data_IF_242011594125
#
_entry.id   IF_242011594125
#
_cell.length_a   1.000
_cell.length_b   1.000
_cell.length_c   1.000
_cell.angle_alpha   90.00
_cell.angle_beta   90.00
_cell.angle_gamma   90.00
#
_symmetry.space_group_name_H-M   'P 1'
#
loop_
_entity.id
_entity.type
_entity.pdbx_description
1 polymer ?
#
# COMPACT_ATOMS: atom_id res chain seq x y z
N UNK A 1 -11.01 -2.18 -14.48
CA UNK A 1 -11.91 -2.99 -15.27
C UNK A 1 -12.83 -3.83 -14.40
N UNK A 2 -14.66 -3.59 -14.38
CA UNK A 2 -15.29 -4.39 -13.24
C UNK A 2 -14.69 -5.62 -13.20
N UNK A 3 -14.95 -6.04 -12.19
CA UNK A 3 -14.89 -7.48 -11.66
C UNK A 3 -16.03 -8.00 -11.84
N UNK A 4 -16.55 -8.83 -13.44
CA UNK A 4 -17.95 -9.15 -13.77
C UNK A 4 -18.74 -10.60 -13.25
N UNK A 5 -19.50 -10.00 -12.68
CA UNK A 5 -20.11 -11.40 -11.95
C UNK A 5 -19.82 -12.67 -12.82
N UNK A 6 -19.01 -13.23 -13.79
CA UNK A 6 -18.20 -14.15 -14.23
C UNK A 6 -16.91 -14.59 -13.00
N UNK A 7 -16.23 -13.31 -13.05
CA UNK A 7 -15.67 -13.42 -11.48
C UNK A 7 -15.46 -13.75 -10.50
N UNK A 8 -17.07 -13.55 -10.19
CA UNK A 8 -17.53 -14.58 -8.84
C UNK A 8 -17.71 -16.13 -8.82
N UNK A 9 -18.39 -15.93 -10.30
CA UNK A 9 -18.20 -17.56 -10.13
C UNK A 9 -16.80 -18.36 -10.36
N UNK A 10 -16.16 -17.96 -11.05
CA UNK A 10 -15.01 -18.47 -11.25
C UNK A 10 -13.80 -17.92 -9.89
N UNK A 11 -14.34 -17.29 -9.13
CA UNK A 11 -13.27 -17.30 -7.56
C UNK A 11 -14.07 -18.27 -7.03
N UNK A 12 -15.28 -18.51 -6.92
CA UNK A 12 -15.71 -19.84 -5.97
C UNK A 12 -16.12 -21.21 -6.67
N UNK A 13 -15.60 -21.10 -8.00
CA UNK A 13 -15.27 -22.91 -8.68
C UNK A 13 -14.16 -23.45 -8.02
N UNK A 14 -13.56 -22.67 -7.25
CA UNK A 14 -12.13 -23.31 -6.41
C UNK A 14 -12.92 -24.13 -5.10
N UNK A 15 -14.19 -23.53 -4.81
CA UNK A 15 -14.84 -24.42 -3.61
C UNK A 15 -15.50 -25.52 -3.34
N UNK A 16 -15.68 -26.56 -2.90
CA UNK A 16 -16.53 -27.60 -2.77
C UNK A 16 -18.06 -27.23 -2.85
N UNK A 17 -18.78 -28.34 -3.82
CA UNK A 17 -20.37 -27.54 -3.32
C UNK A 17 -20.64 -27.82 -2.32
N UNK A 18 -21.77 -26.93 -1.64
CA UNK A 18 -21.97 -27.13 -0.47
C UNK A 18 -22.42 -25.94 0.60
N UNK A 19 -23.08 -25.82 1.59
CA UNK A 19 -23.83 -24.79 3.01
C UNK A 19 -22.18 -23.45 1.97
N UNK A 20 -20.81 -24.03 2.50
CA UNK A 20 -19.63 -22.88 2.40
C UNK A 20 -19.85 -22.11 1.22
N UNK A 21 -19.54 -22.45 0.19
CA UNK A 21 -19.66 -22.04 -1.06
C UNK A 21 -21.09 -21.03 -1.12
N UNK A 22 -21.81 -21.50 -0.98
CA UNK A 22 -23.28 -20.58 -0.77
C UNK A 22 -23.00 -19.44 -0.07
N UNK A 23 -23.04 -19.59 1.27
CA UNK A 23 -22.57 -18.45 1.92
C UNK A 23 -21.65 -17.77 1.63
N UNK A 24 -20.34 -17.80 0.96
CA UNK A 24 -19.31 -17.53 0.55
C UNK A 24 -20.02 -16.64 -0.57
N UNK A 25 -20.83 -16.85 -1.16
CA UNK A 25 -21.69 -16.26 -2.37
C UNK A 25 -22.43 -15.16 -2.35
N UNK A 26 -23.05 -15.44 -1.12
CA UNK A 26 -23.64 -14.54 -0.22
C UNK A 26 -23.03 -13.27 -0.14
N UNK A 27 -21.89 -13.61 0.98
CA UNK A 27 -21.44 -12.40 1.28
C UNK A 27 -20.47 -11.72 0.02
N UNK A 28 -19.96 -12.07 -0.92
CA UNK A 28 -19.81 -11.43 -1.97
C UNK A 28 -20.80 -10.49 -2.96
N UNK A 29 -21.55 -11.44 -2.83
CA UNK A 29 -22.80 -10.53 -3.45
C UNK A 29 -23.32 -8.74 -2.40
N UNK A 30 -22.96 -9.42 -0.96
CA UNK A 30 -23.61 -8.28 0.02
C UNK A 30 -22.72 -6.94 0.19
N UNK A 31 -21.30 -7.63 0.03
CA UNK A 31 -20.34 -6.87 -0.31
C UNK A 31 -20.60 -5.25 -1.40
N UNK A 32 -21.47 -5.53 -2.25
CA UNK A 32 -21.71 -4.35 -3.64
C UNK A 32 -23.09 -3.46 -3.34
N UNK A 33 -24.17 -4.43 -2.53
CA UNK A 33 -25.15 -3.58 -2.35
C UNK A 33 -25.95 -3.41 -1.05
N UNK A 34 -25.49 -3.83 0.01
CA UNK A 34 -25.36 -3.67 1.28
C UNK A 34 -24.72 -2.47 1.44
N UNK A 35 -26.01 -1.89 3.21
CA UNK A 35 -24.78 -0.64 3.52
C UNK A 35 -23.45 -0.93 3.92
N UNK A 36 -22.68 0.26 3.97
CA UNK A 36 -20.80 0.35 4.49
C UNK A 36 -20.59 -1.00 5.85
N UNK A 37 -21.21 -0.70 6.34
CA UNK A 37 -21.22 -1.24 8.33
C UNK A 37 -21.10 -2.81 7.54
N UNK A 38 -21.88 -3.38 6.74
CA UNK A 38 -22.06 -4.64 6.88
C UNK A 38 -20.85 -5.15 5.23
N UNK A 39 -20.78 -4.05 4.56
CA UNK A 39 -19.44 -4.62 3.62
C UNK A 39 -18.40 -4.19 4.40
N UNK A 40 -17.95 -3.16 5.20
CA UNK A 40 -16.77 -3.86 5.92
C UNK A 40 -16.62 -5.14 6.89
N UNK A 41 -17.84 -5.34 7.78
CA UNK A 41 -18.10 -6.27 8.49
C UNK A 41 -17.34 -7.91 7.61
N UNK A 42 -18.07 -7.85 6.02
CA UNK A 42 -17.65 -9.02 5.04
C UNK A 42 -16.10 -8.92 4.95
N UNK A 43 -15.65 -7.73 4.61
CA UNK A 43 -14.06 -7.37 4.43
C UNK A 43 -13.09 -8.53 5.28
N UNK A 44 -13.54 -7.97 6.94
CA UNK A 44 -13.21 -8.37 7.98
C UNK A 44 -13.34 -9.99 7.94
N UNK A 45 -14.33 -10.62 7.63
CA UNK A 45 -14.53 -11.90 7.74
C UNK A 45 -14.04 -12.96 6.82
N UNK A 46 -13.65 -12.27 4.92
CA UNK A 46 -13.16 -13.08 4.50
C UNK A 46 -12.11 -12.82 4.85
N UNK A 47 -11.02 -11.88 5.63
CA UNK A 47 -9.98 -11.89 5.62
C UNK A 47 -9.51 -12.80 6.58
N UNK A 48 -10.49 -13.39 7.76
CA UNK A 48 -10.14 -14.83 8.25
C UNK A 48 -10.58 -15.71 7.52
N UNK A 49 -10.46 -15.98 6.58
CA UNK A 49 -11.55 -16.95 6.24
C UNK A 49 -10.38 -18.11 5.60
N UNK A 50 -10.44 -19.33 5.30
CA UNK A 50 -9.87 -20.30 4.77
C UNK A 50 -9.13 -19.58 3.34
N UNK A 51 -10.31 -19.45 2.76
CA UNK A 51 -10.31 -19.27 1.53
C UNK A 51 -9.66 -17.67 1.15
N UNK A 52 -9.26 -16.88 2.42
CA UNK A 52 -8.74 -15.31 1.97
C UNK A 52 -8.37 -15.19 0.73
N UNK A 53 -7.73 -15.84 -0.02
CA UNK A 53 -6.52 -15.32 -0.90
C UNK A 53 -7.45 -15.20 -2.04
N UNK A 54 -8.48 -16.37 -2.41
CA UNK A 54 -9.17 -16.20 -3.44
C UNK A 54 -9.97 -14.86 -3.03
N UNK A 55 -10.44 -14.14 -2.16
CA UNK A 55 -10.88 -12.88 -2.57
C UNK A 55 -9.89 -11.67 -2.40
N UNK A 56 -8.70 -11.66 -2.69
CA UNK A 56 -8.12 -10.53 -2.78
C UNK A 56 -8.49 -9.11 -4.03
N UNK A 57 -9.15 -10.28 -5.25
CA UNK A 57 -9.38 -9.34 -6.11
C UNK A 57 -10.45 -8.46 -5.97
N UNK A 58 -11.37 -9.03 -4.80
CA UNK A 58 -12.43 -8.36 -4.73
C UNK A 58 -12.58 -7.44 -3.52
N UNK A 59 -11.50 -7.45 -2.62
CA UNK A 59 -10.63 -6.55 -1.63
C UNK A 59 -10.21 -5.38 -2.23
N UNK A 60 -9.23 -5.78 -3.34
CA UNK A 60 -8.67 -4.24 -4.25
C UNK A 60 -9.94 -3.63 -4.66
N UNK A 61 -10.76 -4.21 -5.35
CA UNK A 61 -12.23 -3.57 -5.87
C UNK A 61 -12.85 -2.63 -4.83
N UNK A 62 -12.91 -3.06 -3.54
CA UNK A 62 -13.24 -2.51 -2.93
C UNK A 62 -12.54 -1.23 -2.47
N UNK A 63 -11.49 -1.74 -1.90
CA UNK A 63 -10.45 -0.26 -1.59
C UNK A 63 -10.37 0.99 -2.66
N UNK A 64 -10.48 0.29 -3.93
CA UNK A 64 -10.55 1.19 -5.72
C UNK A 64 -11.34 2.31 -5.56
N UNK A 65 -12.68 1.68 -5.40
CA UNK A 65 -13.83 1.85 -5.94
C UNK A 65 -14.93 2.06 -4.63
N UNK A 66 -15.09 1.82 -3.41
CA UNK A 66 -16.29 1.83 -2.59
C UNK A 66 -16.81 3.19 -2.37
N UNK A 67 -17.72 3.73 -2.39
CA UNK A 67 -18.26 5.00 -2.49
C UNK A 67 -17.74 5.49 -0.85
N UNK A 68 -17.86 4.37 -0.09
CA UNK A 68 -17.32 4.92 1.52
C UNK A 68 -16.24 4.61 2.08
N UNK A 69 -15.27 5.86 2.59
CA UNK A 69 -14.24 5.76 2.74
C UNK A 69 -14.16 4.76 3.98
N UNK A 70 -14.78 4.28 4.73
CA UNK A 70 -14.01 3.74 6.22
C UNK A 70 -14.35 2.13 5.39
N UNK A 71 -14.76 1.87 4.30
CA UNK A 71 -14.90 0.60 3.57
C UNK A 71 -13.44 0.49 2.80
N UNK A 72 -13.05 1.77 1.99
CA UNK A 72 -11.98 1.95 1.26
C UNK A 72 -10.77 1.75 2.38
N UNK A 73 -10.60 2.04 3.26
CA UNK A 73 -9.99 1.99 4.46
C UNK A 73 -9.83 0.43 5.34
N UNK A 74 -10.94 0.40 5.11
CA UNK A 74 -10.64 -0.97 5.95
C UNK A 74 -9.99 -2.37 4.79
N UNK A 75 -10.78 -2.12 3.88
CA UNK A 75 -10.12 -2.58 2.55
C UNK A 75 -8.76 -2.73 2.11
N UNK A 76 -8.42 -1.67 2.54
CA UNK A 76 -6.64 -1.38 2.51
C UNK A 76 -5.59 -1.74 3.70
N UNK A 77 -6.61 -1.74 5.20
CA UNK A 77 -5.86 -2.47 6.24
C UNK A 77 -5.69 -3.68 5.43
N UNK A 78 -7.27 -4.31 5.38
CA UNK A 78 -6.70 -6.37 4.56
C UNK A 78 -5.86 -6.26 3.80
N UNK A 79 -5.34 -5.75 2.69
CA UNK A 79 -4.75 -6.16 1.38
C UNK A 79 -3.49 -6.11 2.40
N UNK A 80 -2.89 -4.78 2.96
CA UNK A 80 -1.59 -4.93 3.40
C UNK A 80 -1.43 -6.06 4.51
N UNK A 81 -2.54 -6.77 5.05
CA UNK A 81 -1.82 -8.10 6.03
C UNK A 81 -1.69 -9.24 5.19
N UNK A 82 -2.10 -9.03 3.45
CA UNK A 82 -2.01 -10.42 2.62
C UNK A 82 -0.64 -10.60 2.21
N UNK A 83 -0.28 -9.19 2.43
CA UNK A 83 1.41 -9.42 1.56
C UNK A 83 1.54 -9.93 0.20
N UNK A 84 0.14 -9.62 -0.52
CA UNK A 84 0.55 -10.21 -2.20
C UNK A 84 1.01 -8.81 -2.95
N UNK A 85 1.93 -9.45 -3.63
CA UNK A 85 2.93 -8.55 -4.68
C UNK A 85 1.69 -8.05 -5.46
N UNK A 86 0.63 -8.85 -5.68
CA UNK A 86 -0.40 -8.61 -6.77
C UNK A 86 -1.30 -6.70 -6.52
N UNK A 87 -1.03 -6.46 -5.35
CA UNK A 87 -1.33 -5.75 -4.55
C UNK A 87 -0.92 -3.97 -5.11
N UNK A 88 0.07 -4.54 -5.44
CA UNK A 88 1.26 -2.84 -5.48
C UNK A 88 0.57 -2.23 -6.90
N UNK A 89 0.20 -2.36 -7.40
CA UNK A 89 -0.50 -1.49 -8.72
C UNK A 89 -1.73 -0.30 -7.65
N UNK A 90 -2.04 -1.52 -6.98
CA UNK A 90 -4.07 -0.74 -6.05
C UNK A 90 -3.67 0.08 -5.42
N UNK A 91 -2.02 -0.03 -4.53
CA UNK A 91 -1.57 0.88 -3.50
C UNK A 91 -0.73 1.79 -3.77
N UNK A 92 0.01 1.75 -5.15
CA UNK A 92 -0.07 2.98 -5.82
C UNK A 92 -0.93 4.02 -6.58
N UNK A 93 -1.91 3.39 -7.02
CA UNK A 93 -3.37 4.10 -7.06
C UNK A 93 -3.91 5.10 -5.75
N UNK A 94 -3.85 4.27 -4.87
CA UNK A 94 -4.48 4.22 -2.75
C UNK A 94 -3.69 5.67 -2.53
N UNK A 95 -1.99 6.31 -3.26
CA UNK A 95 -1.51 7.18 -2.98
C UNK A 95 -2.33 8.62 -2.91
N UNK A 96 -3.23 8.26 -3.87
CA UNK A 96 -3.68 9.53 -4.00
C UNK A 96 -5.40 9.86 -4.02
N UNK A 97 -5.50 8.61 -3.06
CA UNK A 97 -7.58 8.47 -2.19
C UNK A 97 -7.56 9.99 -1.68
N UNK A 98 -9.04 10.01 -2.10
CA UNK A 98 -9.95 11.32 -0.57
C UNK A 98 -8.98 10.99 1.01
N UNK A 99 -9.30 9.88 0.96
CA UNK A 99 -9.03 9.63 2.45
C UNK A 99 -8.01 9.54 3.14
N UNK A 100 -7.52 10.25 3.66
CA UNK A 100 -6.07 10.08 4.38
C UNK A 100 -5.90 9.13 5.45
N UNK A 101 -6.77 8.51 5.64
CA UNK A 101 -6.34 7.10 6.25
C UNK A 101 -5.46 6.05 5.32
N UNK A 102 -6.80 6.26 3.70
CA UNK A 102 -6.11 5.10 2.97
C UNK A 102 -4.79 5.67 2.43
N UNK A 103 -4.33 7.11 2.00
CA UNK A 103 -3.17 7.46 1.69
C UNK A 103 -2.16 6.83 2.43
N UNK A 104 -2.57 6.66 4.20
CA UNK A 104 -1.55 6.57 5.14
C UNK A 104 -1.21 4.98 5.12
N UNK A 105 -2.33 4.32 4.33
CA UNK A 105 -2.07 2.78 4.63
C UNK A 105 -1.47 2.39 3.44
N UNK A 106 -1.77 2.85 2.43
CA UNK A 106 -1.18 2.64 1.14
C UNK A 106 0.97 2.95 0.68
N UNK A 107 0.85 4.45 1.66
CA UNK A 107 2.26 3.82 2.23
C UNK A 107 3.20 2.82 2.95
N UNK A 108 2.12 3.19 3.89
CA UNK A 108 2.87 2.00 4.88
C UNK A 108 2.87 0.25 3.96
N UNK A 109 2.27 0.19 3.21
CA UNK A 109 2.27 -0.78 2.65
C UNK A 109 3.36 -1.17 1.67
N UNK A 110 3.31 -0.43 0.84
CA UNK A 110 4.40 -0.27 -0.34
C UNK A 110 6.11 -0.16 0.50
N UNK A 111 5.96 0.97 1.62
CA UNK A 111 7.34 0.80 2.53
C UNK A 111 7.16 -1.02 3.20
N UNK A 112 6.34 -2.01 3.63
CA UNK A 112 6.45 -3.03 4.06
C UNK A 112 6.87 -4.02 2.61
N UNK A 113 6.33 -3.91 1.49
CA UNK A 113 6.46 -4.57 0.29
C UNK A 113 8.29 -3.83 0.61
N UNK A 114 8.49 -3.50 0.25
CA UNK A 114 10.08 -3.08 0.45
C UNK A 114 10.85 -2.70 -1.03
N UNK A 115 10.34 -2.65 -2.04
CA UNK A 115 10.64 -2.68 -3.60
C UNK A 115 10.82 -0.87 -3.39
N UNK A 116 12.40 -0.18 -3.83
CA UNK A 116 12.63 0.91 -3.83
C UNK A 116 12.03 1.44 -5.54
N UNK A 117 11.38 0.77 -6.04
CA UNK A 117 10.60 1.68 -7.34
C UNK A 117 9.39 2.58 -6.70
N UNK A 118 8.83 2.28 -5.36
CA UNK A 118 8.06 2.86 -4.78
C UNK A 118 8.19 4.60 -5.04
N UNK A 119 9.26 4.92 -4.23
CA UNK A 119 9.97 5.67 -3.70
C UNK A 119 9.55 7.06 -4.70
N UNK A 120 9.54 7.39 -6.10
CA UNK A 120 9.05 7.73 -6.77
C UNK A 120 7.59 8.80 -6.60
N UNK A 121 6.78 7.31 -6.06
CA UNK A 121 4.99 8.03 -5.85
C UNK A 121 5.05 8.54 -4.64
N UNK A 122 5.82 7.68 -3.47
CA UNK A 122 5.23 8.77 -2.46
C UNK A 122 6.09 9.92 -2.12
N UNK A 123 6.98 10.21 -2.63
CA UNK A 123 8.19 11.30 -2.37
C UNK A 123 6.77 12.40 -2.27
N UNK A 124 5.85 12.65 -3.28
CA UNK A 124 4.50 13.71 -2.91
C UNK A 124 3.90 13.62 -1.89
N UNK A 125 3.90 12.65 -0.87
CA UNK A 125 3.15 12.52 -0.06
C UNK A 125 3.94 13.25 1.04
N UNK A 126 5.51 13.72 1.13
CA UNK A 126 5.48 14.15 2.21
C UNK A 126 5.35 15.95 2.54
N UNK A 127 4.56 16.36 1.42
CA UNK A 127 3.84 18.09 1.37
C UNK A 127 2.49 17.32 1.85
N UNK A 128 1.72 16.34 1.86
CA UNK A 128 0.46 15.47 2.04
C UNK A 128 0.16 17.10 3.10
N UNK A 129 -1.46 17.00 2.79
CA UNK A 129 -2.20 17.87 3.84
C UNK A 129 -2.28 17.64 5.21
N UNK A 130 -2.33 16.19 5.01
CA UNK A 130 -2.68 15.18 6.43
C UNK A 130 -1.59 14.97 7.46
N UNK A 131 -0.69 15.70 8.45
CA UNK A 131 0.39 15.38 9.02
C UNK A 131 0.73 13.62 9.56
N UNK A 132 -0.18 12.62 9.58
CA UNK A 132 0.08 11.40 9.69
C UNK A 132 0.43 10.77 8.46
N UNK A 133 -0.05 11.21 7.07
CA UNK A 133 0.09 10.81 5.83
C UNK A 133 1.95 11.18 5.26
N UNK A 134 2.57 12.65 5.79
CA UNK A 134 3.45 13.12 6.10
C UNK A 134 4.58 12.30 7.03
N UNK A 135 4.42 12.08 7.68
CA UNK A 135 5.40 10.83 8.88
C UNK A 135 5.38 10.21 7.87
N UNK A 136 4.53 8.97 7.72
CA UNK A 136 4.59 7.99 7.13
C UNK A 136 5.17 7.99 5.84
N UNK A 137 5.01 8.74 4.71
CA UNK A 137 5.95 9.00 4.10
C UNK A 137 7.11 8.81 4.09
N UNK A 138 7.57 10.10 5.22
CA UNK A 138 9.22 10.59 5.54
C UNK A 138 9.63 9.22 6.00
N UNK A 139 9.35 8.37 6.75
CA UNK A 139 9.46 7.31 7.40
C UNK A 139 9.72 6.12 6.65
N UNK A 140 8.76 6.17 5.39
CA UNK A 140 9.14 5.55 4.43
C UNK A 140 10.24 5.49 3.13
N UNK A 141 10.29 6.77 2.52
CA UNK A 141 11.42 6.94 2.13
C UNK A 141 12.90 7.28 2.65
N UNK A 142 12.90 7.29 3.82
CA UNK A 142 13.87 7.27 4.66
C UNK A 142 14.42 5.51 4.54
N UNK A 143 13.36 4.52 5.02
CA UNK A 143 13.98 3.31 5.69
C UNK A 143 14.18 2.81 3.94
N UNK A 144 13.28 2.64 2.81
CA UNK A 144 13.15 2.05 1.35
C UNK A 144 15.14 2.66 0.91
N UNK A 145 14.74 3.99 0.96
CA UNK A 145 16.55 5.04 0.90
C UNK A 145 17.18 4.13 1.34
N UNK A 146 17.36 4.07 2.66
CA UNK A 146 18.78 3.10 3.35
C UNK A 146 18.85 1.81 2.59
N UNK A 147 17.63 1.07 2.69
CA UNK A 147 17.52 -0.40 1.64
C UNK A 147 18.14 0.00 0.35
N UNK A 148 17.76 0.88 -0.32
CA UNK A 148 18.47 0.79 -1.79
C UNK A 148 20.25 0.87 -1.19
N UNK A 149 20.91 2.01 -0.12
CA UNK A 149 22.10 2.12 -0.32
C UNK A 149 22.99 0.92 0.17
N UNK A 150 22.06 0.32 1.28
CA UNK A 150 22.58 -1.61 1.89
C UNK A 150 22.72 -1.80 0.52
N UNK A 151 21.62 -1.90 -0.48
CA UNK A 151 21.56 -3.45 -1.33
C UNK A 151 22.94 -2.88 -2.53
N UNK A 152 23.01 -1.30 -2.67
CA UNK A 152 24.33 -1.30 -3.66
C UNK A 152 25.20 -1.20 -2.79
N UNK A 153 25.31 -0.80 -1.75
CA UNK A 153 26.33 -1.32 -1.02
C UNK A 153 27.28 -2.70 -0.74
N UNK A 154 26.23 -3.30 -0.74
CA UNK A 154 27.07 -4.54 0.14
C UNK A 154 27.15 -5.71 -0.97
N UNK A 155 26.57 -5.39 -2.60
CA UNK A 155 27.72 -6.30 -3.34
C UNK A 155 28.77 -5.92 -3.53
N UNK A 156 29.00 -4.41 -3.44
CA UNK A 156 30.42 -3.47 -3.32
C UNK A 156 30.97 -4.10 -1.85
N UNK A 157 30.53 -4.21 -0.93
CA UNK A 157 31.45 -4.79 0.66
C UNK A 157 31.82 -6.11 0.40
N UNK A 158 31.84 -6.76 -0.37
CA UNK A 158 32.18 -8.14 -1.02
C UNK A 158 33.66 -7.55 -1.52
N UNK A 159 33.47 -6.73 -2.60
CA UNK A 159 34.37 -6.32 -2.49
C UNK A 159 35.72 -5.29 -2.29
N UNK A 160 35.19 -4.91 -1.46
CA UNK A 160 35.64 -3.28 -0.53
C UNK A 160 35.53 -4.10 1.06
N UNK A 161 36.16 -5.28 1.11
CA UNK A 161 36.85 -5.70 2.40
C UNK A 161 37.76 -4.49 3.25
N UNK A 162 38.34 -3.43 2.38
CA UNK A 162 39.16 -2.45 3.13
C UNK A 162 38.98 -0.32 2.63
N UNK A 163 37.57 -0.40 3.03
CA UNK A 163 37.37 0.94 2.98
C UNK A 163 36.39 1.49 3.99
N UNK A 164 36.47 2.67 4.40
CA UNK A 164 35.78 2.56 6.20
C UNK A 164 35.13 3.39 5.99
N UNK A 165 33.81 2.70 6.99
CA UNK A 165 32.74 3.48 7.54
C UNK A 165 32.18 4.86 7.28
N UNK A 166 32.91 6.06 7.34
CA UNK A 166 33.43 7.24 7.42
C UNK A 166 32.40 7.44 6.41
N UNK A 167 32.71 7.31 4.97
CA UNK A 167 32.11 7.27 3.66
C UNK A 167 30.11 7.17 3.78
N UNK A 168 30.22 6.35 4.44
CA UNK A 168 28.63 5.85 4.62
C UNK A 168 27.65 6.60 5.10
N UNK A 169 28.50 7.16 5.95
CA UNK A 169 27.42 8.22 7.51
C UNK A 169 27.71 9.65 6.64
N UNK A 170 28.54 10.19 5.50
CA UNK A 170 28.80 10.81 4.89
C UNK A 170 27.82 11.22 3.81
N UNK A 171 27.26 9.84 3.08
CA UNK A 171 25.81 10.19 2.12
C UNK A 171 24.41 10.31 3.16
N UNK A 172 24.37 9.93 4.30
CA UNK A 172 23.05 10.16 4.88
C UNK A 172 23.10 11.70 5.05
N UNK A 173 24.22 12.35 5.60
CA UNK A 173 24.36 13.84 5.93
C UNK A 173 23.73 14.62 4.15
N UNK A 174 23.76 14.02 3.45
CA UNK A 174 24.22 14.76 1.89
C UNK A 174 22.51 14.01 1.21
N UNK A 175 21.98 13.15 1.94
CA UNK A 175 20.18 12.90 1.28
C UNK A 175 19.85 13.98 2.65
N UNK A 176 20.02 14.61 3.95
CA UNK A 176 19.37 15.04 4.70
C UNK A 176 18.98 16.73 4.35
N UNK A 177 20.72 16.99 3.57
CA UNK A 177 21.02 18.21 3.14
C UNK A 177 20.34 18.27 1.36
N UNK A 178 19.98 17.10 0.76
CA UNK A 178 19.42 17.16 -0.46
C UNK A 178 17.73 17.39 -0.38
N UNK A 179 17.18 17.09 0.99
CA UNK A 179 15.94 17.19 1.26
C UNK A 179 15.51 18.32 2.10
N UNK A 180 16.62 18.83 2.21
CA UNK A 180 16.09 20.40 2.65
C UNK A 180 16.65 21.60 1.47
N UNK A 181 17.19 21.54 0.74
CA UNK A 181 17.34 22.07 -0.90
C UNK A 181 16.20 21.79 -1.59
N UNK A 182 15.60 20.80 -1.34
CA UNK A 182 14.26 20.19 -2.18
C UNK A 182 13.08 20.94 -1.50
N UNK A 183 12.70 20.45 -0.18
CA UNK A 183 12.07 21.08 0.63
C UNK A 183 11.99 22.87 0.57
N UNK A 184 13.24 23.83 0.48
CA UNK A 184 13.38 25.29 0.33
C UNK A 184 12.35 25.49 -0.81
N UNK A 185 13.11 24.56 -2.10
CA UNK A 185 12.90 25.09 -3.47
C UNK A 185 10.87 24.92 -3.77
N UNK A 186 10.48 24.06 -2.97
CA UNK A 186 9.14 23.86 -3.24
C UNK A 186 8.26 24.75 -2.56
N UNK A 187 9.15 25.09 -1.34
CA UNK A 187 7.80 26.08 -0.29
C UNK A 187 8.06 27.59 -1.04
N UNK A 188 8.94 28.07 -1.62
CA UNK A 188 9.67 29.12 -3.01
C UNK A 188 8.55 28.75 -3.74
N UNK A 189 7.98 28.13 -4.09
CA UNK A 189 6.78 28.19 -5.33
C UNK A 189 5.34 28.10 -5.07
N UNK A 190 5.18 28.83 -3.97
CA UNK A 190 3.72 28.63 -3.20
C UNK A 190 3.74 29.78 -2.82
N UNK A 191 4.27 31.34 -3.17
CA UNK A 191 4.40 32.71 -3.14
C UNK A 191 4.20 33.26 -4.37
N UNK A 192 4.29 32.89 -5.37
CA UNK A 192 3.85 33.23 -6.49
C UNK A 192 2.84 32.89 -7.17
#
# INVERSE_FOLDING_TARGET
MRLSFAHFEDTLAHIEQGDEKVLLSKMLRDMRVEEPEIRKDIILKLSKHAYKDLFISHIMEAMERDSDMDVRETAAEVLCKFDNKETVSSFIEALSDKSPGVRKIAVDALEKIGNEGHIEYIIKLVSDTNPDVRKSATRAIARLGHKKVMNTITPLGRVVKDMDLKTATMGLKNVQEAAKGFLSKFLKKKEE
#
